data_IF_204477389006
#
_entry.id   IF_204477389006
#
_cell.length_a   1.000
_cell.length_b   1.000
_cell.length_c   1.000
_cell.angle_alpha   90.00
_cell.angle_beta   90.00
_cell.angle_gamma   90.00
#
_symmetry.space_group_name_H-M   'P 1'
#
loop_
_entity.id
_entity.type
_entity.pdbx_description
1 polymer ?
#
# COMPACT_ATOMS: atom_id res chain seq x y z
N UNK A 1 -20.66 3.94 11.82
CA UNK A 1 -20.48 4.77 10.98
C UNK A 1 -19.64 5.88 10.94
N UNK A 2 -18.60 5.79 12.01
CA UNK A 2 -17.19 6.59 12.53
C UNK A 2 -16.33 5.45 12.64
N UNK A 3 -16.05 4.01 12.35
CA UNK A 3 -14.81 3.08 12.04
C UNK A 3 -14.35 3.56 10.90
N UNK A 4 -14.65 3.87 9.89
CA UNK A 4 -14.55 3.60 8.54
C UNK A 4 -13.24 4.86 8.23
N UNK A 5 -13.90 6.39 8.51
CA UNK A 5 -12.66 7.54 8.26
C UNK A 5 -11.63 7.55 8.93
N UNK A 6 -11.35 6.46 9.76
CA UNK A 6 -9.84 6.59 10.44
C UNK A 6 -8.82 4.97 9.78
N UNK A 7 -9.59 3.94 9.08
CA UNK A 7 -9.16 2.50 9.14
C UNK A 7 -8.15 3.36 7.89
N UNK A 8 -6.93 2.80 7.67
CA UNK A 8 -6.30 2.88 6.44
C UNK A 8 -6.08 1.17 5.79
N UNK A 9 -6.32 1.31 4.97
CA UNK A 9 -6.09 0.03 3.79
C UNK A 9 -4.92 0.04 3.15
N UNK A 10 -3.87 -0.75 3.21
CA UNK A 10 -2.85 -1.06 2.56
C UNK A 10 -2.74 -2.09 1.59
N UNK A 11 -2.29 -1.71 0.73
CA UNK A 11 -1.96 -2.71 -0.78
C UNK A 11 -0.99 -2.97 -1.11
N UNK A 12 -0.02 -4.15 -0.91
CA UNK A 12 1.06 -4.42 -0.92
C UNK A 12 1.31 -5.49 -2.45
N UNK A 13 2.08 -4.97 -3.19
CA UNK A 13 2.65 -5.79 -4.36
C UNK A 13 4.17 -6.23 -4.46
N UNK A 14 4.20 -7.68 -4.03
CA UNK A 14 6.18 -7.86 -3.76
C UNK A 14 5.85 -8.61 -5.58
N UNK A 15 6.65 -8.01 -5.97
CA UNK A 15 7.54 -8.49 -6.75
C UNK A 15 8.59 -9.23 -7.02
N UNK A 16 9.64 -9.78 -8.05
CA UNK A 16 11.06 -9.96 -7.52
C UNK A 16 12.33 -8.81 -7.72
N UNK A 17 11.96 -8.01 -8.38
CA UNK A 17 12.47 -6.58 -8.46
C UNK A 17 12.29 -5.41 -7.84
N UNK A 18 11.02 -5.68 -7.33
CA UNK A 18 10.17 -4.33 -6.77
C UNK A 18 9.10 -4.31 -5.92
N UNK A 19 9.12 -3.85 -4.62
CA UNK A 19 7.43 -3.64 -4.17
C UNK A 19 6.84 -2.26 -4.66
N UNK A 20 6.06 -2.56 -4.28
CA UNK A 20 4.64 -1.36 -4.77
C UNK A 20 3.19 -1.43 -3.49
N UNK A 21 3.52 0.17 -2.98
CA UNK A 21 2.44 0.51 -1.79
C UNK A 21 1.59 1.26 -2.11
N UNK A 22 0.42 0.66 -2.32
CA UNK A 22 -0.96 2.14 -2.16
C UNK A 22 -1.77 1.76 -1.48
N UNK A 23 -2.26 2.48 -0.98
CA UNK A 23 -3.44 3.06 0.23
C UNK A 23 -5.06 3.77 0.37
N UNK A 24 -5.80 3.21 1.17
CA UNK A 24 -6.76 3.59 0.99
C UNK A 24 -7.26 4.70 2.34
N UNK A 25 -8.09 5.35 2.49
CA UNK A 25 -8.56 6.08 3.77
C UNK A 25 -9.56 5.29 3.71
N UNK A 26 -10.53 4.42 4.31
CA UNK A 26 -12.16 4.21 4.68
C UNK A 26 -12.58 3.29 3.07
N UNK A 27 -13.26 3.93 3.09
CA UNK A 27 -14.09 3.07 1.73
C UNK A 27 -13.45 4.53 0.68
N UNK A 28 -12.69 5.26 0.58
CA UNK A 28 -12.25 6.36 0.00
C UNK A 28 -10.97 5.54 -1.24
N UNK A 29 -10.71 6.61 -2.55
CA UNK A 29 -9.72 6.16 -3.06
C UNK A 29 -8.61 5.90 -2.91
N UNK A 30 -8.09 4.79 -3.83
CA UNK A 30 -6.95 3.83 -3.51
C UNK A 30 -5.84 4.81 -4.20
N UNK A 31 -4.72 5.89 -3.63
CA UNK A 31 -3.54 6.19 -3.72
C UNK A 31 -2.52 5.45 -4.02
N UNK A 32 -1.56 5.92 -4.58
CA UNK A 32 -0.17 5.23 -4.88
C UNK A 32 0.47 5.97 -3.87
N UNK A 33 1.44 5.18 -2.98
CA UNK A 33 2.20 5.60 -2.36
C UNK A 33 3.55 5.39 -2.84
N UNK A 34 4.16 4.63 -3.69
CA UNK A 34 5.40 4.62 -4.65
C UNK A 34 5.48 3.32 -4.76
N UNK A 35 6.57 2.96 -5.36
CA UNK A 35 7.40 2.10 -5.68
C UNK A 35 9.09 1.94 -5.01
N UNK A 36 9.29 0.75 -4.57
CA UNK A 36 10.70 0.56 -4.33
C UNK A 36 11.28 -0.37 -5.19
N UNK A 37 12.42 -0.31 -5.23
CA UNK A 37 13.65 -1.34 -5.81
C UNK A 37 13.93 -2.61 -4.84
N UNK A 38 13.83 -3.87 -5.33
CA UNK A 38 13.82 -5.02 -4.51
C UNK A 38 15.72 -5.11 -4.45
N UNK A 39 16.02 -5.15 -3.28
CA UNK A 39 17.74 -6.00 -3.10
C UNK A 39 17.54 -7.25 -2.02
N UNK A 40 18.25 -8.50 -2.64
CA UNK A 40 18.56 -9.36 -2.32
C UNK A 40 18.90 -9.41 -0.64
N UNK A 41 18.36 -9.73 0.49
CA UNK A 41 18.42 -9.88 1.32
C UNK A 41 18.70 -11.76 2.04
N UNK A 42 19.53 -11.18 3.23
CA UNK A 42 20.42 -12.65 3.59
C UNK A 42 19.43 -14.19 3.99
#
# INVERSE_FOLDING_TARGET
MAHDSTTLYVGLDVHKESITVAYARGSGEVELLGKAGTTQAD
#
